data_IF_593811744811
#
_entry.id   IF_593811744811
#
_cell.length_a   1.000
_cell.length_b   1.000
_cell.length_c   1.000
_cell.angle_alpha   90.00
_cell.angle_beta   90.00
_cell.angle_gamma   90.00
#
_symmetry.space_group_name_H-M   'P 1'
#
loop_
_entity.id
_entity.type
_entity.pdbx_description
1 polymer ?
#
# COMPACT_ATOMS: atom_id res chain seq x y z
N UNK A 1 21.48 11.60 -26.44
CA UNK A 1 20.29 10.83 -26.72
C UNK A 1 20.04 10.95 -25.38
N UNK A 2 19.42 11.98 -24.31
CA UNK A 2 19.07 12.57 -23.03
C UNK A 2 18.52 13.19 -22.79
N UNK A 3 17.95 14.02 -24.01
CA UNK A 3 17.12 15.16 -24.00
C UNK A 3 15.49 15.23 -24.81
N UNK A 4 15.65 13.81 -25.84
CA UNK A 4 14.49 13.83 -26.33
C UNK A 4 12.93 13.48 -25.66
N UNK A 5 12.64 12.83 -24.57
CA UNK A 5 11.70 12.33 -23.93
C UNK A 5 11.41 13.33 -22.72
N UNK A 6 12.35 14.63 -22.55
CA UNK A 6 11.38 15.16 -21.43
C UNK A 6 10.29 16.34 -22.20
N UNK A 7 10.89 16.91 -23.21
CA UNK A 7 9.75 17.91 -23.94
C UNK A 7 8.40 17.34 -24.70
N UNK A 8 8.29 16.17 -24.57
CA UNK A 8 7.05 15.39 -25.49
C UNK A 8 6.12 15.29 -24.72
N UNK A 9 6.05 14.73 -23.57
CA UNK A 9 5.52 14.84 -22.43
C UNK A 9 4.25 15.98 -21.60
N UNK A 10 4.88 17.28 -21.80
CA UNK A 10 3.94 18.22 -21.52
C UNK A 10 2.89 18.65 -22.27
N UNK A 11 2.46 17.81 -23.73
CA UNK A 11 1.46 18.83 -24.75
C UNK A 11 0.46 17.72 -25.18
N UNK A 12 0.53 16.33 -23.90
CA UNK A 12 -0.66 16.11 -24.34
C UNK A 12 -1.43 16.02 -22.35
N UNK A 13 -3.07 16.37 -22.43
CA UNK A 13 -3.13 16.52 -21.31
C UNK A 13 -3.26 15.54 -20.41
N UNK A 14 -3.74 15.65 -19.29
CA UNK A 14 -3.20 14.59 -18.34
C UNK A 14 -4.58 13.69 -17.99
N UNK A 15 -5.61 14.24 -18.44
CA UNK A 15 -6.79 13.27 -18.93
C UNK A 15 -6.54 12.38 -19.90
N UNK A 16 -6.49 12.75 -21.21
CA UNK A 16 -5.90 12.04 -22.30
C UNK A 16 -4.74 11.11 -21.91
N UNK A 17 -3.63 11.47 -21.13
CA UNK A 17 -2.32 10.32 -21.01
C UNK A 17 -3.34 9.20 -19.92
N UNK A 18 -4.55 9.39 -19.22
CA UNK A 18 -4.72 8.73 -18.10
C UNK A 18 -5.59 7.70 -18.46
N UNK A 19 -6.41 8.20 -19.61
CA UNK A 19 -7.62 7.41 -20.65
C UNK A 19 -6.39 6.30 -21.38
N UNK A 20 -5.50 7.14 -22.12
CA UNK A 20 -4.35 6.32 -23.16
C UNK A 20 -3.84 4.80 -22.13
N UNK A 21 -3.43 5.26 -20.64
CA UNK A 21 -2.55 4.28 -19.93
C UNK A 21 -3.93 3.41 -19.42
N UNK A 22 -5.38 3.78 -18.80
CA UNK A 22 -6.37 2.89 -19.29
C UNK A 22 -6.95 1.79 -20.10
N UNK A 23 -6.88 2.48 -21.35
CA UNK A 23 -7.02 1.71 -22.73
C UNK A 23 -5.60 0.72 -22.54
N UNK A 24 -4.43 1.00 -23.11
CA UNK A 24 -3.25 0.22 -22.83
C UNK A 24 -3.42 -0.77 -21.69
N UNK A 25 -3.28 -0.93 -20.91
CA UNK A 25 -3.71 -1.69 -19.44
C UNK A 25 -5.67 -2.98 -19.77
N UNK A 26 -5.91 -2.03 -20.47
CA UNK A 26 -7.18 -2.87 -20.81
C UNK A 26 -6.96 -3.93 -21.61
N UNK A 27 -6.25 -3.62 -22.50
CA UNK A 27 -6.15 -4.12 -23.63
C UNK A 27 -4.96 -5.44 -23.94
N UNK A 28 -3.82 -4.55 -22.53
CA UNK A 28 -2.63 -5.63 -22.57
C UNK A 28 -2.76 -6.71 -21.59
N UNK A 29 -3.63 -6.21 -20.86
CA UNK A 29 -3.91 -6.71 -19.36
C UNK A 29 -2.34 -7.31 -19.02
N UNK A 30 -1.44 -6.53 -19.30
CA UNK A 30 0.07 -6.82 -18.66
C UNK A 30 0.28 -5.71 -17.52
N UNK A 31 -0.42 -5.49 -16.25
CA UNK A 31 0.08 -4.59 -15.86
C UNK A 31 1.45 -4.41 -14.87
N UNK A 32 1.70 -5.68 -14.70
CA UNK A 32 3.00 -6.01 -14.05
C UNK A 32 4.47 -6.25 -15.54
N UNK A 33 4.07 -7.70 -15.88
CA UNK A 33 5.38 -8.32 -16.69
C UNK A 33 4.05 -9.25 -18.21
N UNK A 34 4.96 -9.27 -19.35
CA UNK A 34 4.08 -9.59 -19.92
C UNK A 34 4.57 -10.93 -19.98
N UNK A 35 5.93 -11.49 -19.38
CA UNK A 35 6.27 -13.12 -19.18
C UNK A 35 7.05 -12.78 -17.91
N UNK A 36 7.35 -13.99 -17.21
CA UNK A 36 8.10 -14.22 -16.17
C UNK A 36 9.44 -13.43 -15.95
N UNK A 37 9.96 -12.74 -15.21
CA UNK A 37 11.52 -11.33 -15.38
C UNK A 37 12.19 -12.74 -15.17
N UNK A 38 12.36 -13.86 -14.10
CA UNK A 38 13.37 -14.70 -13.77
C UNK A 38 13.03 -16.28 -13.02
N UNK A 39 14.14 -16.71 -12.77
CA UNK A 39 13.94 -17.52 -12.32
C UNK A 39 13.86 -18.04 -10.73
N UNK A 40 13.70 -19.04 -10.40
CA UNK A 40 14.04 -18.58 -8.63
C UNK A 40 14.73 -18.54 -8.00
N UNK A 41 16.18 -19.06 -8.74
CA UNK A 41 17.28 -18.49 -8.14
C UNK A 41 17.78 -16.84 -8.00
N UNK A 42 16.92 -16.17 -8.93
CA UNK A 42 16.91 -14.37 -9.12
C UNK A 42 16.07 -13.86 -7.58
N UNK A 43 14.74 -14.24 -7.51
CA UNK A 43 13.96 -14.09 -6.76
C UNK A 43 14.89 -14.26 -5.16
N UNK A 44 14.98 -15.75 -5.22
CA UNK A 44 15.57 -15.80 -3.60
C UNK A 44 16.31 -15.27 -3.35
N UNK A 45 17.52 -14.82 -4.13
CA UNK A 45 19.27 -14.37 -3.91
C UNK A 45 18.22 -12.75 -3.59
N UNK A 46 17.51 -11.81 -4.37
CA UNK A 46 17.01 -10.79 -3.91
C UNK A 46 16.21 -10.93 -2.52
N UNK A 47 15.70 -11.69 -2.10
CA UNK A 47 15.13 -11.95 -0.99
C UNK A 47 15.73 -12.28 0.23
N UNK A 48 17.00 -12.86 0.12
CA UNK A 48 18.10 -13.12 0.69
C UNK A 48 18.86 -11.94 1.36
N UNK A 49 19.30 -10.93 0.07
CA UNK A 49 19.73 -9.74 0.25
C UNK A 49 18.66 -8.86 1.56
N UNK A 50 17.44 -8.47 1.38
CA UNK A 50 16.51 -7.61 1.69
C UNK A 50 16.10 -8.46 3.25
N UNK A 51 15.75 -9.15 3.58
CA UNK A 51 15.47 -9.98 4.64
C UNK A 51 16.90 -9.90 5.53
N UNK A 52 18.01 -9.75 5.19
CA UNK A 52 19.04 -9.45 6.04
C UNK A 52 18.94 -7.79 6.68
N UNK A 53 18.17 -7.33 5.39
CA UNK A 53 18.86 -5.78 5.76
C UNK A 53 18.17 -4.93 6.78
N UNK A 54 19.10 -4.69 7.54
CA UNK A 54 18.54 -3.86 8.81
C UNK A 54 17.88 -2.34 8.32
N UNK A 55 16.75 -1.88 9.49
CA UNK A 55 16.51 -0.57 8.58
C UNK A 55 16.16 0.01 9.87
N UNK A 56 17.51 1.11 10.33
CA UNK A 56 17.47 1.23 11.70
C UNK A 56 16.29 2.33 12.66
N UNK A 57 15.90 2.89 11.13
CA UNK A 57 14.56 4.18 11.97
C UNK A 57 13.40 3.27 11.83
N UNK A 58 13.05 2.25 11.04
CA UNK A 58 11.96 1.72 11.84
C UNK A 58 11.96 1.25 13.03
N UNK A 59 13.03 0.43 12.88
CA UNK A 59 13.61 -0.42 14.38
C UNK A 59 12.91 0.66 15.67
N UNK A 60 13.72 1.67 15.34
CA UNK A 60 13.76 3.30 16.49
C UNK A 60 12.34 3.81 16.43
N UNK A 61 11.45 3.56 15.48
CA UNK A 61 10.51 4.20 15.31
C UNK A 61 9.33 3.18 16.41
N UNK A 62 9.44 1.76 16.28
CA UNK A 62 8.75 0.90 16.66
C UNK A 62 8.78 0.42 18.57
N UNK A 63 10.45 0.70 18.64
CA UNK A 63 10.84 0.57 19.56
C UNK A 63 10.51 1.84 20.79
N UNK A 64 10.46 3.30 20.16
CA UNK A 64 10.69 3.96 21.21
C UNK A 64 8.73 4.46 21.02
N UNK A 65 8.18 3.83 20.49
CA UNK A 65 6.36 3.85 20.86
C UNK A 65 6.17 2.48 21.89
N UNK A 66 7.11 1.69 22.05
CA UNK A 66 7.01 0.45 22.40
C UNK A 66 5.63 -0.39 21.47
N UNK A 67 5.70 -0.32 20.20
CA UNK A 67 4.62 -1.31 19.52
C UNK A 67 5.10 -2.44 19.16
N UNK A 68 4.01 -3.76 19.15
CA UNK A 68 3.66 -4.88 18.85
C UNK A 68 4.76 -5.04 17.46
N UNK A 69 5.39 -5.76 17.35
CA UNK A 69 5.76 -5.98 15.96
C UNK A 69 5.18 -7.33 15.00
N UNK A 70 4.94 -7.50 14.12
CA UNK A 70 4.84 -8.28 13.23
C UNK A 70 5.30 -9.55 13.79
N UNK A 71 5.41 -11.21 13.31
CA UNK A 71 5.86 -11.64 13.34
C UNK A 71 6.71 -12.23 12.00
N UNK A 72 7.75 -12.40 12.12
CA UNK A 72 9.18 -12.42 11.07
C UNK A 72 8.88 -13.35 10.17
N UNK A 73 8.92 -14.39 10.69
CA UNK A 73 8.58 -15.62 10.00
C UNK A 73 7.13 -15.36 8.74
N UNK A 74 6.62 -14.76 9.23
CA UNK A 74 5.06 -14.34 8.07
C UNK A 74 5.23 -12.96 7.65
N UNK A 75 5.75 -12.15 8.05
CA UNK A 75 5.86 -11.17 7.00
C UNK A 75 6.50 -11.39 6.00
N UNK A 76 7.90 -12.21 5.98
CA UNK A 76 8.80 -12.42 5.45
C UNK A 76 8.70 -13.80 4.08
N UNK A 77 8.06 -14.59 4.85
CA UNK A 77 7.24 -15.30 3.41
C UNK A 77 6.19 -15.08 2.64
N UNK A 78 5.03 -14.06 3.53
CA UNK A 78 4.43 -13.19 2.23
C UNK A 78 5.16 -12.05 1.77
N UNK A 79 6.41 -11.35 1.57
CA UNK A 79 7.18 -10.41 1.05
C UNK A 79 7.70 -11.40 -0.20
N UNK A 80 8.36 -12.54 0.17
CA UNK A 80 8.82 -13.41 -1.08
C UNK A 80 7.81 -13.63 -2.10
N UNK A 81 6.34 -13.75 -1.58
CA UNK A 81 5.60 -13.98 -2.88
C UNK A 81 4.86 -12.75 -3.53
N UNK A 82 5.04 -11.67 -2.88
CA UNK A 82 4.35 -10.33 -2.90
C UNK A 82 5.10 -8.78 -3.00
N UNK A 83 6.18 -8.96 -2.69
CA UNK A 83 7.11 -8.05 -2.66
C UNK A 83 8.28 -8.06 -3.29
N UNK A 84 8.61 -9.40 -3.49
CA UNK A 84 10.34 -9.37 -4.03
C UNK A 84 9.73 -9.48 -5.69
N UNK A 85 10.69 -8.69 -6.06
CA UNK A 85 10.30 -8.37 -7.43
C UNK A 85 11.84 -7.76 -8.49
N UNK A 86 11.91 -8.48 -9.24
CA UNK A 86 13.63 -8.17 -10.19
C UNK A 86 13.16 -6.33 -11.19
N UNK A 87 13.72 -5.29 -10.35
CA UNK A 87 13.38 -4.31 -10.74
C UNK A 87 14.46 -3.36 -10.14
N UNK A 88 14.44 -2.52 -10.90
CA UNK A 88 15.98 -1.51 -10.76
C UNK A 88 15.46 -0.26 -9.47
N UNK A 89 14.58 -0.51 -8.83
CA UNK A 89 14.56 0.76 -8.08
C UNK A 89 14.67 -0.43 -6.55
N UNK A 90 14.56 0.32 -5.14
CA UNK A 90 14.73 -0.77 -4.27
C UNK A 90 13.77 -1.10 -3.67
N UNK A 91 14.12 -3.09 -3.51
CA UNK A 91 13.03 -3.98 -2.88
C UNK A 91 12.50 -3.45 -1.86
N UNK A 92 11.62 -3.56 -1.20
CA UNK A 92 11.73 -3.29 0.19
C UNK A 92 9.86 -3.40 0.55
N UNK A 93 10.04 -3.89 2.13
CA UNK A 93 8.80 -4.28 2.29
C UNK A 93 7.95 -3.95 3.84
N UNK A 94 9.10 -2.46 4.52
CA UNK A 94 9.38 -2.41 5.85
C UNK A 94 7.85 -1.84 6.07
N UNK A 95 7.07 -1.41 4.93
CA UNK A 95 5.83 -0.88 5.36
C UNK A 95 4.81 -1.79 5.99
N UNK A 96 5.03 -3.01 5.58
CA UNK A 96 4.43 -4.06 6.11
C UNK A 96 4.35 -4.12 7.83
N UNK A 97 5.70 -3.79 8.47
CA UNK A 97 5.94 -3.57 9.79
C UNK A 97 5.48 -1.97 10.46
N UNK A 98 5.40 -1.21 9.38
CA UNK A 98 4.76 0.20 10.41
C UNK A 98 3.29 -0.26 10.43
N UNK A 99 2.60 -0.45 9.01
CA UNK A 99 0.97 -1.04 8.70
C UNK A 99 0.33 -1.90 10.42
N UNK A 100 1.48 -2.98 10.28
CA UNK A 100 1.28 -3.73 11.75
C UNK A 100 1.31 -3.22 13.12
N UNK A 101 2.32 -2.60 13.10
CA UNK A 101 2.42 -2.21 14.55
C UNK A 101 1.40 -0.64 14.95
N UNK A 102 1.40 0.13 13.94
CA UNK A 102 0.16 0.90 14.13
C UNK A 102 -1.00 0.44 14.53
N UNK A 103 -0.99 -0.15 13.53
CA UNK A 103 -2.82 -0.37 13.76
C UNK A 103 -2.95 -1.36 14.55
N UNK A 104 -2.23 -2.31 15.15
CA UNK A 104 -2.11 -3.17 16.09
C UNK A 104 -2.39 -2.35 17.61
N UNK A 105 -1.55 -1.21 17.67
CA UNK A 105 -1.53 -0.33 19.05
C UNK A 105 -2.94 0.99 19.25
N UNK A 106 -3.35 1.33 17.82
CA UNK A 106 -4.86 1.62 17.46
C UNK A 106 -5.98 0.99 17.91
N UNK A 107 -5.69 -0.70 17.57
CA UNK A 107 -6.84 -1.50 17.54
C UNK A 107 -7.03 -1.31 19.29
N UNK A 108 -5.67 -1.85 19.96
CA UNK A 108 -5.56 -1.95 21.53
C UNK A 108 -6.28 -0.81 21.88
N UNK A 109 -5.98 0.62 21.67
CA UNK A 109 -6.46 1.73 22.15
C UNK A 109 -8.47 1.83 22.27
N UNK A 110 -8.66 1.50 20.82
CA UNK A 110 -9.56 1.81 20.67
C UNK A 110 -11.09 0.30 20.62
N UNK A 111 -10.52 -0.59 20.91
CA UNK A 111 -11.27 -1.68 20.69
C UNK A 111 -12.32 -2.16 21.95
N UNK A 112 -12.24 -1.20 22.63
CA UNK A 112 -13.09 -1.50 23.62
C UNK A 112 -14.34 -0.42 23.60
N UNK A 113 -14.29 0.37 22.90
CA UNK A 113 -15.22 1.71 22.53
C UNK A 113 -16.19 1.43 20.75
N UNK A 114 -15.27 0.31 20.03
CA UNK A 114 -15.28 0.34 19.25
C UNK A 114 -15.64 -1.38 18.28
N UNK A 115 -17.36 -1.74 18.37
CA UNK A 115 -17.42 -2.81 17.95
C UNK A 115 -17.40 -3.48 16.16
N UNK A 116 -16.71 -2.93 15.12
CA UNK A 116 -16.46 -3.09 14.08
C UNK A 116 -15.57 -2.01 13.96
N UNK A 117 -14.60 -2.53 12.83
CA UNK A 117 -13.40 -1.26 12.55
C UNK A 117 -13.34 -1.53 10.92
N UNK A 118 -13.42 -0.10 9.84
CA UNK A 118 -13.10 -0.41 8.40
C UNK A 118 -11.86 0.36 8.29
N UNK A 119 -11.34 -0.66 7.34
CA UNK A 119 -9.92 -0.34 7.13
C UNK A 119 -10.04 0.07 5.62
N UNK A 120 -9.09 0.98 4.93
CA UNK A 120 -8.62 1.14 3.25
C UNK A 120 -7.24 0.97 3.21
N UNK A 121 -7.05 0.32 2.35
CA UNK A 121 -5.92 0.19 1.59
C UNK A 121 -5.97 0.15 -0.66
N UNK A 122 -5.56 1.37 -0.37
CA UNK A 122 -5.01 2.33 -1.47
C UNK A 122 -3.67 1.69 -2.23
N UNK A 123 -3.42 0.75 -3.69
CA UNK A 123 -2.06 0.64 -4.39
C UNK A 123 -1.78 -0.97 -3.59
N UNK A 124 -3.32 -1.21 -3.47
CA UNK A 124 -2.42 -2.89 -2.96
C UNK A 124 -1.74 -4.25 -3.50
N UNK A 125 -1.81 -3.73 -5.07
CA UNK A 125 -0.79 -4.19 -6.05
C UNK A 125 -0.91 -5.78 -5.72
N UNK A 126 -0.17 -6.54 -5.23
CA UNK A 126 -0.59 -8.29 -5.21
C UNK A 126 -0.80 -8.50 -3.78
N UNK A 127 -1.63 -7.76 -3.29
CA UNK A 127 -2.25 -7.91 -1.58
C UNK A 127 -1.53 -7.95 -0.28
N UNK A 128 -0.27 -7.40 -0.25
CA UNK A 128 0.58 -7.44 0.82
C UNK A 128 0.23 -6.50 1.61
N UNK A 129 0.10 -5.44 1.35
CA UNK A 129 -0.76 -4.71 2.63
C UNK A 129 -2.10 -5.23 2.96
N UNK A 130 -2.52 -5.61 2.16
CA UNK A 130 -4.38 -6.09 2.88
C UNK A 130 -4.19 -7.36 3.81
N UNK A 131 -3.01 -8.22 3.21
CA UNK A 131 -3.15 -9.10 4.04
C UNK A 131 -2.51 -9.00 5.42
N UNK A 132 -1.57 -8.34 5.57
CA UNK A 132 -0.77 -7.71 6.64
C UNK A 132 -2.16 -6.92 7.36
N UNK A 133 -2.91 -5.59 6.98
CA UNK A 133 -3.95 -5.48 7.60
C UNK A 133 -4.90 -6.13 8.79
N UNK A 134 -5.18 -7.44 7.42
CA UNK A 134 -6.12 -8.63 8.06
C UNK A 134 -5.66 -9.25 8.87
N UNK A 135 -4.39 -9.91 9.33
CA UNK A 135 -3.55 -10.38 10.06
C UNK A 135 -3.42 -9.56 11.56
N UNK A 136 -3.16 -8.06 11.33
CA UNK A 136 -3.18 -7.48 12.17
C UNK A 136 -4.87 -7.43 13.24
N UNK A 137 -6.03 -6.92 12.39
CA UNK A 137 -7.15 -6.69 12.83
C UNK A 137 -7.39 -8.69 13.68
N UNK A 138 -7.12 -9.65 13.13
CA UNK A 138 -7.19 -11.17 13.12
C UNK A 138 -6.16 -11.52 14.70
N UNK A 139 -5.03 -10.68 14.63
CA UNK A 139 -4.29 -11.19 15.80
C UNK A 139 -4.58 -10.29 16.84
N UNK A 140 -5.93 -9.53 17.02
CA UNK A 140 -6.09 -8.65 17.88
C UNK A 140 -7.33 -8.78 18.22
N UNK A 141 -8.20 -10.19 17.70
CA UNK A 141 -9.91 -10.45 17.81
C UNK A 141 -11.01 -9.47 17.81
N UNK A 142 -10.61 -8.64 16.90
CA UNK A 142 -11.57 -7.48 16.78
C UNK A 142 -12.23 -7.87 15.58
N UNK A 143 -13.94 -7.27 15.35
CA UNK A 143 -14.69 -7.40 13.93
C UNK A 143 -14.05 -6.39 12.87
N UNK A 144 -13.87 -6.54 11.65
CA UNK A 144 -13.23 -5.56 10.55
C UNK A 144 -13.69 -6.09 9.36
N UNK A 145 -13.41 -5.48 8.32
CA UNK A 145 -13.90 -5.11 6.97
C UNK A 145 -12.78 -4.36 6.41
N UNK A 146 -12.24 -4.63 5.27
CA UNK A 146 -11.44 -4.07 4.44
C UNK A 146 -11.78 -3.86 3.09
N UNK A 147 -11.86 -2.76 2.53
CA UNK A 147 -11.59 -2.22 1.65
C UNK A 147 -9.93 -1.61 0.61
N UNK A 148 -9.97 -2.74 -0.39
CA UNK A 148 -8.44 -2.61 -1.01
C UNK A 148 -8.88 -2.43 -2.93
N UNK A 149 -8.18 -0.99 -3.03
CA UNK A 149 -8.58 -0.26 -4.51
C UNK A 149 -7.51 -0.48 -4.88
N UNK A 150 -7.43 -0.94 -6.26
CA UNK A 150 -6.31 -1.03 -7.23
C UNK A 150 -6.66 -1.00 -8.68
N UNK A 151 -5.66 -0.61 -9.47
CA UNK A 151 -6.17 -0.78 -10.86
C UNK A 151 -5.85 -2.52 -11.52
N UNK A 152 -5.19 -2.78 -10.77
CA UNK A 152 -4.84 -4.79 -10.74
C UNK A 152 -6.28 -5.60 -10.93
N UNK A 153 -7.05 -6.13 -11.70
CA UNK A 153 -8.15 -6.77 -11.60
C UNK A 153 -7.56 -8.07 -10.38
N UNK A 154 -8.49 -8.56 -9.73
CA UNK A 154 -8.16 -9.76 -8.56
C UNK A 154 -8.02 -10.68 -9.11
N UNK A 155 -8.97 -10.73 -10.25
CA UNK A 155 -9.46 -12.77 -10.77
C UNK A 155 -8.93 -12.97 -12.18
N UNK A 156 -7.99 -11.65 -12.62
CA UNK A 156 -7.10 -11.75 -13.58
C UNK A 156 -5.79 -12.77 -13.55
N UNK A 157 -5.46 -13.47 -14.44
CA UNK A 157 -4.11 -14.13 -14.14
C UNK A 157 -3.30 -13.54 -15.11
N UNK A 158 -1.98 -13.13 -14.45
CA UNK A 158 -1.29 -12.15 -15.14
C UNK A 158 -0.07 -12.87 -14.37
N UNK A 159 1.46 -12.33 -14.95
CA UNK A 159 2.53 -12.69 -14.59
C UNK A 159 2.81 -11.30 -13.69
N UNK A 160 3.13 -11.67 -12.26
CA UNK A 160 3.01 -10.56 -11.14
C UNK A 160 4.40 -10.01 -10.56
N UNK A 161 5.72 -10.42 -11.92
CA UNK A 161 6.93 -10.53 -11.52
C UNK A 161 7.56 -10.53 -9.96
N UNK A 162 7.18 -12.25 -9.97
CA UNK A 162 7.17 -12.89 -8.28
C UNK A 162 7.14 -14.50 -8.79
N UNK A 163 7.92 -14.98 -7.75
CA UNK A 163 9.21 -16.41 -7.56
C UNK A 163 7.62 -17.29 -8.11
N UNK A 164 6.79 -16.40 -8.16
CA UNK A 164 5.54 -17.39 -8.58
C UNK A 164 5.14 -17.72 -9.80
N UNK A 165 5.65 -16.77 -10.50
CA UNK A 165 5.74 -17.02 -11.79
C UNK A 165 6.14 -17.63 -12.68
N UNK A 166 7.36 -18.97 -12.01
CA UNK A 166 7.81 -19.77 -12.26
C UNK A 166 6.93 -20.92 -12.78
N UNK A 167 5.51 -20.74 -11.40
CA UNK A 167 4.29 -21.69 -12.07
C UNK A 167 3.39 -21.32 -13.42
N UNK A 168 3.89 -20.33 -13.77
CA UNK A 168 2.74 -19.74 -14.80
C UNK A 168 2.22 -18.21 -14.57
N UNK A 169 0.82 -17.72 -15.24
CA UNK A 169 0.37 -16.46 -14.61
C UNK A 169 -0.90 -17.31 -13.99
N UNK A 170 -0.96 -16.36 -12.46
CA UNK A 170 -2.00 -16.60 -11.74
C UNK A 170 -2.66 -15.12 -11.23
N UNK A 171 -4.59 -15.22 -10.94
CA UNK A 171 -4.75 -14.54 -10.25
C UNK A 171 -4.33 -13.67 -9.03
N UNK A 172 -4.84 -12.97 -8.22
CA UNK A 172 -4.33 -12.32 -6.89
C UNK A 172 -4.63 -13.68 -5.86
N UNK A 173 -5.87 -13.95 -6.16
CA UNK A 173 -6.68 -15.22 -5.40
C UNK A 173 -5.57 -16.65 -5.16
N UNK A 174 -5.43 -16.75 -6.76
CA UNK A 174 -4.74 -17.85 -6.86
C UNK A 174 -3.03 -17.60 -6.09
N UNK A 175 -2.38 -16.50 -5.91
CA UNK A 175 -1.30 -15.85 -5.93
C UNK A 175 -1.06 -15.76 -3.89
N UNK A 176 -2.70 -15.32 -3.38
CA UNK A 176 -2.39 -15.33 -2.26
C UNK A 176 -2.96 -16.46 -1.64
N UNK A 177 -3.16 -17.60 -2.35
CA UNK A 177 -3.93 -18.99 -1.67
C UNK A 177 -3.66 -19.50 -0.63
N UNK A 178 -2.38 -19.40 0.21
CA UNK A 178 -1.58 -19.64 1.40
C UNK A 178 -2.03 -18.61 2.69
N UNK A 179 -2.67 -17.99 1.93
CA UNK A 179 -3.12 -16.43 3.10
C UNK A 179 -4.58 -16.56 2.95
N UNK A 180 -5.37 -17.49 2.53
CA UNK A 180 -6.80 -17.04 2.26
C UNK A 180 -7.63 -16.60 3.18
N UNK A 181 -7.57 -17.28 4.49
CA UNK A 181 -7.90 -16.40 5.86
C UNK A 181 -7.91 -14.87 6.24
N UNK A 182 -7.05 -14.26 5.56
CA UNK A 182 -6.41 -13.11 5.92
C UNK A 182 -7.36 -12.54 4.59
N UNK A 183 -7.63 -12.98 3.79
CA UNK A 183 -8.15 -12.23 2.53
C UNK A 183 -9.63 -12.41 2.82
N UNK A 184 -10.44 -12.98 3.46
CA UNK A 184 -11.74 -13.23 3.52
C UNK A 184 -12.46 -12.28 3.78
N UNK A 185 -11.95 -11.31 4.37
CA UNK A 185 -12.84 -9.97 5.29
C UNK A 185 -11.89 -8.91 4.00
N UNK A 186 -11.27 -9.39 3.43
CA UNK A 186 -10.77 -8.33 2.13
C UNK A 186 -11.80 -8.10 0.97
N UNK A 187 -12.42 -6.71 0.34
CA UNK A 187 -13.34 -6.52 -0.72
C UNK A 187 -12.17 -5.36 -1.96
N UNK A 188 -11.77 -6.84 -2.76
CA UNK A 188 -10.62 -5.97 -3.61
C UNK A 188 -11.53 -5.51 -4.76
N UNK A 189 -11.49 -3.84 -4.72
CA UNK A 189 -11.71 -3.12 -5.82
C UNK A 189 -11.21 -2.85 -7.22
N UNK A 190 -11.27 -2.97 -8.34
CA UNK A 190 -10.72 -2.44 -9.19
C UNK A 190 -11.43 -1.50 -9.61
N UNK A 191 -10.30 -0.48 -10.24
CA UNK A 191 -9.93 0.85 -10.53
C UNK A 191 -9.57 2.06 -9.94
N UNK A 192 -9.38 3.33 -10.33
CA UNK A 192 -9.42 4.29 -9.70
C UNK A 192 -10.51 4.61 -8.26
N UNK A 193 -9.82 5.20 -7.00
CA UNK A 193 -10.41 5.63 -6.19
C UNK A 193 -11.59 6.57 -6.38
N UNK A 194 -10.62 7.66 -7.30
CA UNK A 194 -12.10 8.99 -7.71
C UNK A 194 -13.78 8.58 -8.38
N UNK A 195 -13.45 7.10 -9.04
CA UNK A 195 -14.69 6.19 -9.84
C UNK A 195 -15.41 5.26 -8.52
N UNK A 196 -14.50 5.25 -7.29
CA UNK A 196 -14.78 3.67 -6.78
C UNK A 196 -15.16 3.77 -5.77
N UNK A 197 -14.82 5.17 -4.64
CA UNK A 197 -14.77 5.38 -3.20
C UNK A 197 -16.18 5.16 -3.16
N UNK A 198 -17.04 5.89 -3.92
CA UNK A 198 -18.78 6.01 -3.86
C UNK A 198 -19.09 4.43 -3.07
N UNK A 199 -18.37 3.35 -3.33
CA UNK A 199 -18.96 2.19 -2.84
C UNK A 199 -18.98 2.10 -1.18
N UNK A 200 -17.94 2.94 -0.92
CA UNK A 200 -17.81 3.09 0.22
C UNK A 200 -18.52 4.57 1.65
N UNK A 201 -19.32 5.26 0.78
CA UNK A 201 -20.12 6.14 0.94
C UNK A 201 -20.75 6.25 1.76
N UNK A 202 -20.85 4.98 1.90
CA UNK A 202 -22.42 4.97 3.55
C UNK A 202 -21.97 4.20 4.74
N UNK A 203 -20.49 3.67 4.44
CA UNK A 203 -20.15 4.26 6.31
C UNK A 203 -19.39 5.33 7.04
N UNK A 204 -19.79 5.42 8.10
CA UNK A 204 -19.94 6.47 8.72
C UNK A 204 -18.50 7.14 9.16
N UNK A 205 -17.76 5.83 9.67
CA UNK A 205 -16.10 6.32 9.64
C UNK A 205 -15.31 5.15 9.18
N UNK A 206 -14.14 5.78 9.15
CA UNK A 206 -12.94 4.93 8.37
C UNK A 206 -11.95 4.93 9.45
N UNK A 207 -11.24 3.79 9.88
CA UNK A 207 -10.64 4.07 11.39
C UNK A 207 -9.36 3.68 10.71
N UNK A 208 -8.36 3.54 9.95
CA UNK A 208 -7.36 3.08 9.45
C UNK A 208 -7.37 3.30 7.68
N UNK A 209 -6.39 3.77 6.80
CA UNK A 209 -6.41 4.10 5.95
C UNK A 209 -4.67 3.54 5.24
N UNK A 210 -4.16 2.90 4.73
CA UNK A 210 -3.30 3.01 3.79
C UNK A 210 -3.20 3.40 2.67
N UNK A 211 -2.16 4.34 2.20
CA UNK A 211 -2.24 5.29 0.92
C UNK A 211 -0.79 5.01 -0.07
N UNK A 212 -0.73 4.12 -0.68
CA UNK A 212 0.45 3.61 -1.42
C UNK A 212 0.05 3.55 -2.87
N UNK A 213 -0.92 3.92 -3.30
CA UNK A 213 -1.62 4.00 -5.27
C UNK A 213 -0.84 5.19 -5.91
N UNK A 214 -1.27 6.30 -5.60
CA UNK A 214 -0.68 6.99 -6.50
C UNK A 214 0.34 8.30 -6.07
N UNK A 215 1.11 8.78 -6.41
CA UNK A 215 2.12 9.95 -5.88
C UNK A 215 1.66 11.07 -6.69
N UNK A 216 0.82 11.26 -7.31
CA UNK A 216 0.20 12.85 -7.70
C UNK A 216 -1.03 12.96 -6.86
N UNK A 217 -0.06 14.54 -7.19
CA UNK A 217 -0.96 15.51 -5.69
C UNK A 217 -2.62 15.31 -5.65
N UNK A 218 -3.25 15.50 -7.28
CA UNK A 218 -4.77 15.33 -6.93
C UNK A 218 -5.21 14.17 -6.68
N UNK A 219 -5.36 13.27 -7.27
CA UNK A 219 -5.54 11.91 -7.34
C UNK A 219 -5.29 11.70 -5.49
N UNK A 220 -3.95 11.93 -4.69
CA UNK A 220 -3.55 11.35 -3.45
C UNK A 220 -4.51 12.22 -2.80
N UNK A 221 -4.25 13.63 -2.89
CA UNK A 221 -5.70 14.79 -1.88
C UNK A 221 -7.15 14.44 -1.93
N UNK A 222 -7.58 13.82 -3.41
CA UNK A 222 -8.82 13.33 -3.49
C UNK A 222 -8.71 11.90 -2.04
N UNK A 223 -7.91 11.18 -2.09
CA UNK A 223 -8.13 10.52 -1.24
C UNK A 223 -8.32 10.68 0.11
N UNK A 224 -7.17 11.63 0.28
CA UNK A 224 -7.49 12.09 1.66
C UNK A 224 -8.70 12.89 2.43
N UNK A 225 -9.37 13.59 1.52
CA UNK A 225 -10.13 14.73 1.48
C UNK A 225 -11.54 13.77 1.88
N UNK A 226 -11.36 12.39 1.05
CA UNK A 226 -12.38 11.62 0.94
C UNK A 226 -12.53 11.08 2.28
N UNK A 227 -11.72 10.01 3.08
CA UNK A 227 -11.21 9.88 3.87
C UNK A 227 -11.08 10.57 5.17
N UNK A 228 -10.61 11.82 5.00
CA UNK A 228 -11.04 12.62 6.28
C UNK A 228 -12.40 13.05 6.80
N UNK A 229 -13.33 13.01 6.05
CA UNK A 229 -14.27 13.15 6.13
C UNK A 229 -15.06 12.44 7.01
N UNK A 230 -14.52 11.07 7.14
CA UNK A 230 -15.22 9.89 7.66
C UNK A 230 -14.00 9.66 8.70
N UNK A 231 -13.30 10.39 9.17
CA UNK A 231 -12.48 10.19 10.44
C UNK A 231 -12.86 10.91 11.86
N UNK A 232 -12.44 10.01 12.70
CA UNK A 232 -12.75 10.89 14.20
C UNK A 232 -11.46 10.91 14.53
N UNK A 233 -11.45 11.58 15.91
CA UNK A 233 -10.25 12.12 16.66
C UNK A 233 -9.35 10.22 16.90
N UNK A 234 -8.01 10.19 16.51
CA UNK A 234 -7.19 9.49 16.87
C UNK A 234 -7.17 8.35 15.68
N UNK A 235 -8.72 8.60 14.67
CA UNK A 235 -8.16 7.34 13.51
C UNK A 235 -7.16 8.02 12.48
N UNK A 236 -6.06 7.16 11.97
CA UNK A 236 -5.05 7.53 11.21
C UNK A 236 -4.64 7.11 9.97
N UNK A 237 -3.78 8.05 8.86
CA UNK A 237 -4.00 7.25 7.29
C UNK A 237 -2.05 7.63 7.71
N UNK A 238 -1.62 6.44 6.85
CA UNK A 238 -0.19 5.70 6.67
C UNK A 238 -0.13 6.00 5.25
N UNK A 239 0.45 6.90 5.17
CA UNK A 239 1.20 6.84 3.56
C UNK A 239 2.49 6.43 3.38
N UNK A 240 2.62 5.73 2.17
CA UNK A 240 3.52 5.18 1.59
C UNK A 240 4.81 6.60 0.73
N UNK A 241 5.90 6.18 -0.04
CA UNK A 241 6.41 7.15 -0.86
C UNK A 241 6.30 8.45 -0.55
N UNK A 242 6.46 8.82 1.15
CA UNK A 242 6.43 10.38 1.29
C UNK A 242 7.87 10.60 1.41
N UNK A 243 9.14 11.33 0.45
CA UNK A 243 10.23 11.13 0.12
C UNK A 243 10.67 12.13 -0.73
N UNK A 244 11.04 13.15 -0.59
CA UNK A 244 11.85 14.45 -0.90
C UNK A 244 12.44 14.09 -1.65
N UNK A 245 12.09 14.94 -3.15
CA UNK A 245 12.87 15.17 -4.33
C UNK A 245 12.30 13.43 -5.42
N UNK A 246 11.55 12.70 -4.96
CA UNK A 246 10.92 11.97 -5.69
C UNK A 246 9.74 12.41 -5.91
N UNK A 247 9.06 11.67 -5.26
CA UNK A 247 7.54 11.88 -4.76
C UNK A 247 6.65 13.46 -4.26
N UNK A 248 6.94 14.02 -5.02
CA UNK A 248 6.59 15.72 -4.63
C UNK A 248 5.15 15.85 -4.28
N UNK A 249 4.27 14.69 -4.99
CA UNK A 249 2.53 15.84 -4.92
C UNK A 249 2.34 15.03 -3.82
N UNK A 250 2.97 13.32 -3.19
CA UNK A 250 2.47 12.94 -1.99
C UNK A 250 3.42 14.15 -0.53
N UNK A 251 4.48 14.54 -0.50
CA UNK A 251 4.90 15.34 0.16
C UNK A 251 4.19 16.30 -0.06
N UNK A 252 3.93 17.27 -1.11
CA UNK A 252 3.52 18.94 -0.64
C UNK A 252 1.88 18.03 -0.13
N UNK A 253 1.29 17.33 -0.09
CA UNK A 253 0.04 17.04 0.16
C UNK A 253 0.30 16.73 1.81
N UNK A 254 1.25 15.91 2.52
CA UNK A 254 1.63 15.63 4.09
C UNK A 254 1.91 17.03 4.64
N UNK A 255 3.13 17.89 3.99
CA UNK A 255 3.22 19.15 4.23
C UNK A 255 1.58 20.65 4.17
N UNK A 256 0.99 20.06 3.55
CA UNK A 256 -0.47 21.03 3.60
C UNK A 256 -1.26 20.73 4.99
N UNK A 257 -1.68 19.08 5.02
CA UNK A 257 -2.00 18.24 6.14
C UNK A 257 -1.47 19.00 7.19
N UNK A 258 0.11 18.64 7.38
CA UNK A 258 0.83 19.17 8.56
C UNK A 258 0.55 20.70 8.85
N UNK A 259 0.74 21.72 7.59
CA UNK A 259 -0.17 23.42 7.89
C UNK A 259 -1.03 23.74 8.24
N UNK A 260 -2.11 22.77 8.43
CA UNK A 260 -3.90 22.57 8.30
C UNK A 260 -4.37 22.33 9.94
N UNK A 261 -3.31 21.47 10.91
CA UNK A 261 -3.12 21.40 12.04
C UNK A 261 -4.67 20.12 12.43
N UNK A 262 -4.80 19.87 11.28
CA UNK A 262 -6.26 19.16 12.11
C UNK A 262 -5.84 17.46 12.08
N UNK A 263 -4.11 17.18 11.61
CA UNK A 263 -3.81 15.96 12.15
C UNK A 263 -2.25 16.12 12.61
N UNK A 264 -2.16 15.23 13.71
CA UNK A 264 -0.64 15.24 14.50
C UNK A 264 0.12 14.36 13.10
N UNK A 265 1.38 14.92 12.61
CA UNK A 265 1.99 13.99 11.61
C UNK A 265 3.29 14.11 12.13
N UNK A 266 3.73 12.56 11.96
CA UNK A 266 4.71 11.85 12.37
C UNK A 266 5.80 11.35 10.72
N UNK A 267 6.76 11.55 10.62
CA UNK A 267 7.53 11.24 9.34
C UNK A 267 8.37 10.31 9.83
N UNK A 268 8.40 8.84 8.97
CA UNK A 268 9.50 8.31 9.13
C UNK A 268 10.60 8.25 7.87
N UNK A 269 12.13 8.31 7.80
CA UNK A 269 12.41 8.17 6.59
C UNK A 269 13.23 6.82 6.78
N UNK A 270 13.02 5.85 6.16
CA UNK A 270 13.58 4.63 6.11
C UNK A 270 14.94 4.52 4.98
N UNK A 271 14.56 5.27 4.23
CA UNK A 271 16.00 5.11 3.28
C UNK A 271 16.23 6.45 2.58
N UNK A 272 17.33 6.71 1.51
CA UNK A 272 16.84 8.02 0.68
C UNK A 272 16.20 7.86 -0.23
N UNK A 273 15.12 6.86 -0.28
CA UNK A 273 14.74 6.40 -1.52
C UNK A 273 12.78 6.19 -0.79
N UNK A 274 13.11 5.77 0.35
CA UNK A 274 11.77 5.52 0.91
C UNK A 274 11.73 6.53 2.26
N UNK A 275 10.43 7.08 2.19
CA UNK A 275 9.53 7.70 3.73
C UNK A 275 8.10 7.23 3.67
N UNK A 276 7.82 7.48 4.67
CA UNK A 276 6.69 7.33 5.04
C UNK A 276 5.59 8.64 5.83
N UNK A 277 4.58 8.41 6.61
CA UNK A 277 3.86 9.62 7.22
C UNK A 277 2.95 8.96 7.70
N UNK A 278 2.91 9.50 9.06
CA UNK A 278 1.49 8.77 10.13
C UNK A 278 1.02 10.02 10.30
N UNK A 279 -0.10 9.71 9.58
CA UNK A 279 -1.50 11.16 9.93
C UNK A 279 -2.04 10.65 10.76
N UNK A 280 -2.62 11.28 12.41
CA UNK A 280 -3.46 10.60 13.59
C UNK A 280 -4.42 12.40 13.70
N UNK A 281 -5.87 11.68 13.23
CA UNK A 281 -6.84 12.83 13.55
C UNK A 281 -6.87 13.09 14.86
N UNK A 282 -6.71 14.74 14.76
CA UNK A 282 -6.81 15.47 16.04
C UNK A 282 -7.85 16.00 16.79
#
# INVERSE_FOLDING_TARGET
MKNFYSTTTEIIPKFIKLFLKDIYYSFTGNYITKKAKGNKKNYLQIYEAISAKKYNQIDRFISSHNLKEIDKNFINDLALISQISIKKSEVNYQHGRLIYSILNNYIKLNQNNLNNFLFIDVGTAKGFSSVIISKCAMDSAVNYKIFSFDLIPHNKKIFWNSIKDIEGKSSREELLKDYKDYTNNVKYIKGRTKNKFKIISSYERINFAFLDGSHDYDDVKFEFNFIKKKQKKGDIILFDDVTDGHFNGIVKLVNEIYQNQEYEIEKINSSIFRGYAIATKI
#
